data_IF_988205485945
#
_entry.id   IF_988205485945
#
_cell.length_a   1.000
_cell.length_b   1.000
_cell.length_c   1.000
_cell.angle_alpha   90.00
_cell.angle_beta   90.00
_cell.angle_gamma   90.00
#
_symmetry.space_group_name_H-M   'P 1'
#
loop_
_entity.id
_entity.type
_entity.pdbx_description
1 polymer ?
#
# COMPACT_ATOMS: atom_id res chain seq x y z
N UNK A 1 12.90 -35.17 -2.33
CA UNK A 1 12.59 -34.02 -3.50
C UNK A 1 11.71 -32.65 -2.72
N UNK A 2 12.22 -31.75 -1.93
CA UNK A 2 11.71 -30.62 -1.40
C UNK A 2 10.67 -29.94 -2.44
N UNK A 3 9.35 -30.06 -2.42
CA UNK A 3 8.48 -29.35 -3.14
C UNK A 3 8.80 -27.62 -3.68
N UNK A 4 9.47 -27.48 -4.50
CA UNK A 4 9.50 -25.83 -4.88
C UNK A 4 8.02 -24.90 -4.33
N UNK A 5 7.93 -24.19 -3.32
CA UNK A 5 6.58 -23.85 -2.84
C UNK A 5 6.63 -22.69 -3.77
N UNK A 6 6.30 -22.69 -4.93
CA UNK A 6 5.54 -21.22 -5.78
C UNK A 6 4.90 -20.72 -5.04
N UNK A 7 5.18 -19.56 -5.33
CA UNK A 7 4.71 -18.50 -4.00
C UNK A 7 3.20 -18.03 -4.88
N UNK A 8 1.99 -18.60 -4.38
CA UNK A 8 0.92 -18.79 -5.35
C UNK A 8 0.32 -16.73 -4.99
N UNK A 9 0.13 -16.22 -6.23
CA UNK A 9 -0.38 -15.11 -6.39
C UNK A 9 -1.30 -14.42 -5.94
N UNK A 10 -0.75 -14.08 -4.86
CA UNK A 10 -1.99 -13.18 -3.23
C UNK A 10 -2.53 -11.70 -3.84
N UNK A 11 -3.76 -11.37 -4.29
CA UNK A 11 -4.19 -10.69 -4.64
C UNK A 11 -4.76 -10.02 -3.60
N UNK A 12 -4.50 -9.02 -3.13
CA UNK A 12 -5.38 -8.36 -1.96
C UNK A 12 -5.80 -6.67 -2.65
N UNK A 13 -7.33 -6.71 -2.29
CA UNK A 13 -8.09 -5.47 -2.23
C UNK A 13 -8.26 -4.97 -1.01
N UNK A 14 -8.10 -3.58 -0.42
CA UNK A 14 -8.07 -3.34 0.60
C UNK A 14 -9.09 -2.29 0.48
N UNK A 15 -9.80 -1.86 1.35
CA UNK A 15 -10.78 -0.35 1.35
C UNK A 15 -10.67 0.35 2.54
N UNK A 16 -10.49 1.37 2.21
CA UNK A 16 -10.36 2.72 3.59
C UNK A 16 -11.10 3.86 3.24
N UNK A 17 -12.16 4.07 4.39
CA UNK A 17 -12.60 5.83 4.28
C UNK A 17 -11.85 6.96 4.82
N UNK A 18 -11.99 7.91 3.31
CA UNK A 18 -10.35 8.82 3.79
C UNK A 18 -11.34 9.95 3.20
N UNK A 19 -11.17 10.84 3.80
CA UNK A 19 -11.48 12.56 3.42
C UNK A 19 -12.24 12.45 2.36
N UNK A 20 -12.66 12.90 1.41
CA UNK A 20 -13.44 12.44 0.19
C UNK A 20 -12.39 13.69 -1.05
N UNK A 21 -12.60 13.38 -2.14
CA UNK A 21 -12.54 14.40 -3.61
C UNK A 21 -12.70 15.25 -3.67
N UNK A 22 -13.70 15.82 -3.37
CA UNK A 22 -15.00 16.69 -2.82
C UNK A 22 -14.85 17.83 -2.36
N UNK A 23 -15.05 19.29 -2.16
CA UNK A 23 -14.63 20.38 -1.66
C UNK A 23 -14.56 20.01 0.01
N UNK A 24 -16.09 19.72 0.03
CA UNK A 24 -16.70 19.04 1.65
C UNK A 24 -15.98 18.20 2.20
N UNK A 25 -14.57 17.48 1.50
CA UNK A 25 -14.39 15.95 2.21
C UNK A 25 -14.90 15.56 2.54
N UNK A 26 -15.77 14.89 2.20
CA UNK A 26 -17.47 13.94 2.73
C UNK A 26 -16.40 12.79 2.52
N UNK A 27 -16.41 12.01 3.96
CA UNK A 27 -15.69 10.53 4.15
C UNK A 27 -16.28 9.81 2.92
N UNK A 28 -15.74 8.95 2.04
CA UNK A 28 -15.31 8.21 0.93
C UNK A 28 -14.90 7.03 0.93
N UNK A 29 -15.48 6.00 0.56
CA UNK A 29 -14.30 4.64 0.54
C UNK A 29 -13.40 4.71 -0.89
N UNK A 30 -11.99 4.31 -0.20
CA UNK A 30 -10.88 4.22 -1.29
C UNK A 30 -10.94 2.82 -1.14
N UNK A 31 -10.49 2.46 -2.98
CA UNK A 31 -10.12 1.34 -3.01
C UNK A 31 -8.70 0.68 -3.48
N UNK A 32 -7.85 0.00 -2.85
CA UNK A 32 -6.32 -0.12 -2.77
C UNK A 32 -6.64 -1.22 -3.52
N UNK A 33 -6.00 -1.71 -4.72
CA UNK A 33 -6.06 -2.98 -5.50
C UNK A 33 -4.21 -3.35 -5.63
N UNK A 34 -3.29 -3.71 -5.32
CA UNK A 34 -2.46 -4.32 -5.28
C UNK A 34 -2.13 -4.81 -6.26
N UNK A 35 -1.34 -4.18 -7.29
CA UNK A 35 -0.78 -4.52 -9.09
C UNK A 35 0.03 -4.98 -9.52
N UNK A 36 1.19 -5.00 -8.31
CA UNK A 36 2.43 -5.84 -8.00
C UNK A 36 3.22 -5.72 -6.45
N UNK A 37 3.84 -6.90 -6.59
CA UNK A 37 4.57 -7.33 -5.54
C UNK A 37 6.07 -7.75 -5.58
N UNK A 38 7.11 -7.31 -5.06
CA UNK A 38 8.30 -8.13 -5.96
C UNK A 38 8.77 -9.14 -4.87
N UNK A 39 8.78 -10.37 -4.96
CA UNK A 39 9.24 -11.73 -5.00
C UNK A 39 9.94 -11.83 -3.66
N UNK A 40 10.74 -11.15 -3.63
CA UNK A 40 12.01 -11.06 -2.73
C UNK A 40 11.72 -9.49 -2.17
N UNK A 41 11.56 -9.20 -1.05
CA UNK A 41 11.23 -8.27 0.22
C UNK A 41 12.39 -7.57 0.26
N UNK A 42 13.36 -7.97 0.33
CA UNK A 42 14.45 -7.48 1.16
C UNK A 42 15.44 -6.73 0.50
N UNK A 43 14.84 -7.18 -1.04
CA UNK A 43 16.06 -6.25 -2.35
C UNK A 43 15.43 -5.32 -2.67
N UNK A 44 16.67 -4.02 -2.65
CA UNK A 44 16.22 -2.81 -3.17
C UNK A 44 15.63 -2.38 -4.12
N UNK A 45 14.54 -1.71 -4.35
CA UNK A 45 13.91 -0.83 -5.46
C UNK A 45 12.68 -1.19 -5.41
N UNK A 46 11.61 -1.32 -6.23
CA UNK A 46 10.09 -1.78 -5.97
C UNK A 46 9.74 -2.97 -5.32
N UNK A 47 9.06 -2.38 -4.01
CA UNK A 47 8.58 -3.79 -2.92
C UNK A 47 7.02 -3.88 -3.71
N UNK A 48 6.01 -2.78 -4.08
CA UNK A 48 4.57 -3.33 -3.95
C UNK A 48 4.40 -1.97 -5.07
N UNK A 49 3.53 -2.20 -5.63
CA UNK A 49 2.65 -1.48 -6.44
C UNK A 49 1.13 -1.68 -5.95
N UNK A 50 -0.04 -0.83 -6.13
CA UNK A 50 -1.48 -0.22 -6.06
C UNK A 50 -2.34 1.00 -7.20
N UNK A 51 -3.00 0.04 -7.53
CA UNK A 51 -3.68 1.30 -7.89
C UNK A 51 -4.58 1.45 -6.71
N UNK A 52 -4.57 2.95 -6.87
CA UNK A 52 -6.43 3.68 -5.93
C UNK A 52 -6.80 4.12 -6.77
N UNK A 53 -8.92 3.78 -6.46
CA UNK A 53 -10.06 4.06 -7.07
C UNK A 53 -10.79 4.72 -6.01
N UNK A 54 -11.79 5.65 -6.05
CA UNK A 54 -12.87 5.97 -5.55
C UNK A 54 -12.34 7.21 -4.89
N UNK A 55 -11.18 8.47 -5.80
CA UNK A 55 -10.95 9.95 -5.87
C UNK A 55 -11.50 10.53 -7.12
N UNK A 56 -11.11 11.27 -7.83
CA UNK A 56 -11.37 12.18 -9.01
C UNK A 56 -11.37 11.24 -10.28
N UNK A 57 -10.09 10.44 -9.89
CA UNK A 57 -9.38 9.50 -11.18
C UNK A 57 -8.53 8.47 -10.44
N UNK A 58 -8.43 7.62 -11.11
CA UNK A 58 -7.07 6.49 -10.68
C UNK A 58 -5.83 7.14 -10.61
N UNK A 59 -5.36 6.48 -9.07
CA UNK A 59 -4.32 6.98 -9.02
C UNK A 59 -3.08 5.91 -8.84
N UNK A 60 -2.14 5.91 -8.78
CA UNK A 60 -1.15 4.58 -8.26
C UNK A 60 -0.27 5.12 -7.02
N UNK A 61 0.28 4.11 -6.74
CA UNK A 61 0.80 4.28 -5.26
C UNK A 61 1.85 2.74 -4.83
N UNK A 62 3.25 3.46 -4.90
CA UNK A 62 4.33 2.58 -5.11
C UNK A 62 5.39 2.75 -3.56
N UNK A 63 5.82 1.25 -3.19
CA UNK A 63 6.93 1.57 -2.23
C UNK A 63 8.03 0.54 -2.86
N UNK A 64 8.95 2.23 -2.95
CA UNK A 64 9.98 1.16 -2.77
C UNK A 64 11.20 1.46 -2.00
N UNK A 65 12.51 0.40 -1.77
CA UNK A 65 13.19 0.13 -0.37
C UNK A 65 15.04 0.64 -1.32
N UNK A 66 15.39 1.73 -0.20
CA UNK A 66 16.09 2.62 -0.51
C UNK A 66 16.92 1.35 0.01
N UNK A 67 18.54 1.23 -0.90
CA UNK A 67 19.48 0.92 -0.07
C UNK A 67 19.83 0.74 1.21
N UNK A 68 20.06 1.72 1.47
CA UNK A 68 19.61 1.53 3.95
C UNK A 68 18.83 0.66 4.40
N UNK A 69 17.65 -0.12 3.45
CA UNK A 69 16.19 -0.31 3.92
C UNK A 69 15.17 0.32 4.23
N UNK A 70 15.19 1.40 4.13
CA UNK A 70 14.22 2.34 4.65
C UNK A 70 12.85 2.05 3.34
N UNK A 71 11.56 2.56 3.63
CA UNK A 71 10.77 2.53 2.32
C UNK A 71 10.78 3.83 2.14
N UNK A 72 10.25 4.43 1.07
CA UNK A 72 9.80 5.57 0.35
C UNK A 72 8.65 5.05 -0.42
N UNK A 73 7.81 5.86 -0.34
CA UNK A 73 6.29 6.02 -0.84
C UNK A 73 5.93 6.72 -1.37
N UNK A 74 5.08 6.44 -3.05
CA UNK A 74 4.91 8.06 -4.13
C UNK A 74 3.30 7.59 -4.26
N UNK A 75 2.73 8.39 -4.26
CA UNK A 75 1.46 8.46 -5.11
C UNK A 75 1.44 9.50 -6.01
N UNK A 76 0.20 8.57 -7.16
CA UNK A 76 0.14 9.77 -7.91
C UNK A 76 -1.12 10.94 -7.91
N UNK A 77 -1.91 10.50 -6.82
CA UNK A 77 -2.79 12.04 -6.71
C UNK A 77 -1.90 13.04 -6.91
N UNK A 78 -2.99 14.33 -7.30
CA UNK A 78 -2.50 15.59 -7.30
C UNK A 78 -1.88 16.07 -5.97
N UNK A 79 -2.50 15.82 -5.27
CA UNK A 79 -1.64 16.81 -3.68
C UNK A 79 -0.62 15.68 -3.12
N UNK A 80 -0.75 14.57 -4.13
CA UNK A 80 1.31 13.90 -3.32
C UNK A 80 2.42 14.78 -4.56
N UNK A 81 1.68 14.95 -5.98
CA UNK A 81 2.87 15.34 -6.44
C UNK A 81 3.20 16.82 -6.29
N UNK A 82 2.13 17.90 -5.99
CA UNK A 82 2.27 19.09 -5.93
C UNK A 82 3.15 19.58 -4.67
N UNK A 83 2.58 18.29 -3.80
CA UNK A 83 3.11 18.71 -2.92
C UNK A 83 4.53 18.39 -2.33
N UNK A 84 4.90 17.08 -2.62
CA UNK A 84 5.84 16.66 -3.19
C UNK A 84 6.88 17.10 -3.54
N UNK A 85 6.65 17.49 -4.83
CA UNK A 85 7.98 18.86 -5.76
C UNK A 85 8.03 20.35 -4.28
N UNK A 86 7.38 20.60 -3.60
CA UNK A 86 7.40 21.59 -2.49
C UNK A 86 7.55 21.38 -1.26
N UNK A 87 7.71 19.91 -1.01
CA UNK A 87 8.08 20.19 0.71
C UNK A 87 8.00 18.03 0.55
N UNK A 88 9.44 18.57 0.72
CA UNK A 88 10.51 16.95 0.73
C UNK A 88 9.46 15.82 1.87
N UNK A 89 8.62 16.18 2.87
CA UNK A 89 8.67 15.06 3.58
C UNK A 89 6.47 14.91 3.40
N UNK A 90 6.51 15.05 2.67
CA UNK A 90 4.60 15.41 2.26
C UNK A 90 4.61 13.92 1.51
N UNK A 91 3.46 13.81 2.96
CA UNK A 91 2.48 12.46 2.80
C UNK A 91 1.51 12.62 2.59
N UNK A 92 0.55 12.03 1.23
CA UNK A 92 -0.68 12.35 1.32
C UNK A 92 -1.57 11.58 2.21
N UNK A 93 -3.21 11.84 2.06
CA UNK A 93 -3.64 11.25 2.35
C UNK A 93 -4.07 9.48 2.22
N UNK A 94 -4.02 9.66 1.13
CA UNK A 94 -3.79 7.44 0.66
C UNK A 94 -2.72 6.83 0.89
N UNK A 95 -1.34 7.47 0.90
CA UNK A 95 -0.07 6.84 1.62
C UNK A 95 -0.75 6.73 3.22
N UNK A 96 -0.83 7.62 4.40
CA UNK A 96 -1.47 7.27 5.19
C UNK A 96 -2.49 6.67 5.88
N UNK A 97 -3.02 6.37 4.61
CA UNK A 97 -5.16 5.51 4.94
C UNK A 97 -4.22 4.07 4.87
N UNK A 98 -3.30 3.82 3.75
CA UNK A 98 -2.78 2.84 3.66
C UNK A 98 -1.48 2.23 4.78
N UNK A 99 -0.43 3.10 5.03
CA UNK A 99 0.24 2.71 6.23
C UNK A 99 -0.53 2.36 7.16
N UNK A 100 -1.55 3.16 7.96
CA UNK A 100 -2.10 3.06 9.20
C UNK A 100 -2.96 1.76 9.46
N UNK A 101 -3.40 1.19 7.59
CA UNK A 101 -3.82 -0.28 8.10
C UNK A 101 -2.59 -1.49 7.76
N UNK A 102 -1.83 -1.42 6.92
CA UNK A 102 -0.73 -1.93 7.01
C UNK A 102 0.25 -2.13 8.35
N UNK A 103 0.06 -1.20 9.61
CA UNK A 103 0.60 -0.80 11.04
C UNK A 103 -0.37 -2.07 11.92
N UNK A 104 -1.91 -1.86 11.69
CA UNK A 104 -3.32 -2.71 12.01
C UNK A 104 -3.02 -4.35 11.73
N UNK A 105 -2.55 -4.72 10.55
CA UNK A 105 -2.87 -5.53 10.13
C UNK A 105 -2.31 -7.07 11.25
N UNK A 106 -1.00 -6.52 11.44
CA UNK A 106 -0.26 -7.95 12.83
C UNK A 106 -0.19 -8.58 12.09
N UNK A 107 0.48 -9.76 12.67
CA UNK A 107 0.89 -11.08 12.43
C UNK A 107 -0.56 -11.99 12.90
N UNK A 108 -1.25 -12.36 11.58
CA UNK A 108 -2.13 -13.42 11.79
C UNK A 108 -0.95 -14.69 12.96
N UNK A 109 -1.66 -15.00 14.31
CA UNK A 109 -1.39 -16.15 15.28
C UNK A 109 -2.19 -17.08 14.68
N UNK A 110 -1.37 -18.26 13.68
CA UNK A 110 -2.06 -19.41 13.23
C UNK A 110 -1.80 -20.54 14.42
N UNK A 111 -3.35 -19.80 15.42
CA UNK A 111 -3.53 -21.69 16.36
C UNK A 111 -3.11 -22.23 15.72
N UNK A 112 -2.33 -23.62 15.77
CA UNK A 112 -2.21 -25.00 16.00
C UNK A 112 -3.60 -25.64 16.59
N UNK A 113 -3.83 -26.46 15.67
CA UNK A 113 -4.93 -27.16 16.38
C UNK A 113 -4.14 -28.35 17.18
N UNK A 114 -4.98 -27.94 18.28
CA UNK A 114 -4.24 -29.01 19.50
C UNK A 114 -4.59 -30.46 19.00
N UNK A 115 -3.44 -31.41 18.94
CA UNK A 115 -3.45 -32.71 18.45
C UNK A 115 -4.31 -33.02 19.66
N UNK A 116 -5.25 -33.75 19.62
CA UNK A 116 -6.08 -34.54 20.59
C UNK A 116 -5.60 -35.76 20.54
#
# INVERSE_FOLDING_TARGET
MVAENKPRAAFAIVTVVLPGPDKKRRPTPYMFRVTYRNPNPSEPGCVMTWTVTGGREEYQIAAERASDGHLNWHCTCPDAVYNGENRSAYCCKHIHGLQALMETTGNPVRRERAVA
#
